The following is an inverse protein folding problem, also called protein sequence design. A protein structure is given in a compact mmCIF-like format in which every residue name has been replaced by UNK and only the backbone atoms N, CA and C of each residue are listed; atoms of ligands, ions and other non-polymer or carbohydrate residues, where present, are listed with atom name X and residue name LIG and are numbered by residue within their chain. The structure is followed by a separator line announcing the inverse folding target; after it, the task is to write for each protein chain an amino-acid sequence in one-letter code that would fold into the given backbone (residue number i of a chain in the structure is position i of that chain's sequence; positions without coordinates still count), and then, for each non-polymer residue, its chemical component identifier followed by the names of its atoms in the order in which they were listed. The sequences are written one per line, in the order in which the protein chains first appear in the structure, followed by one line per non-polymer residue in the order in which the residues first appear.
data_IF_915331257089
#
_entry.id   IF_915331257089
#
_cell.length_a   1.000
_cell.length_b   1.000
_cell.length_c   1.000
_cell.angle_alpha   90.00
_cell.angle_beta   90.00
_cell.angle_gamma   90.00
#
_symmetry.space_group_name_H-M   'P 1'
#
loop_
_entity.id
_entity.type
_entity.pdbx_description
1 polymer ?
#
# COMPACT_ATOMS: atom_id res chain seq x y z
N UNK A 1 -3.43 -15.31 -10.88
CA UNK A 1 -3.25 -14.28 -10.59
C UNK A 1 -2.82 -13.32 -12.05
N UNK A 2 -1.24 -13.66 -12.58
CA UNK A 2 -1.02 -13.66 -14.02
C UNK A 2 -2.13 -12.90 -15.09
N UNK A 3 -3.24 -14.35 -15.48
CA UNK A 3 -4.03 -13.97 -16.45
C UNK A 3 -5.16 -12.40 -16.23
N UNK A 4 -5.23 -12.37 -15.05
CA UNK A 4 -6.65 -11.34 -14.13
C UNK A 4 -5.84 -9.78 -14.37
N UNK A 5 -4.39 -9.78 -14.47
CA UNK A 5 -3.46 -9.01 -14.44
C UNK A 5 -3.16 -8.21 -15.33
N UNK A 6 -3.18 -9.21 -16.69
CA UNK A 6 -2.70 -8.72 -18.05
C UNK A 6 -4.63 -8.39 -18.83
N UNK A 7 -5.48 -8.98 -18.16
CA UNK A 7 -6.83 -8.62 -18.71
C UNK A 7 -7.39 -7.23 -18.00
N UNK A 8 -6.73 -7.15 -17.01
CA UNK A 8 -7.32 -5.36 -16.59
C UNK A 8 -5.91 -4.57 -16.80
N UNK A 9 -4.94 -5.09 -17.00
CA UNK A 9 -4.06 -4.13 -17.45
C UNK A 9 -4.58 -3.63 -19.35
N UNK A 10 -5.03 -4.25 -20.31
CA UNK A 10 -5.51 -4.27 -21.59
C UNK A 10 -7.14 -3.74 -21.39
N UNK A 11 -7.60 -3.56 -20.35
CA UNK A 11 -9.21 -3.01 -20.17
C UNK A 11 -8.98 -1.66 -19.83
N UNK A 12 -7.89 -1.33 -18.95
CA UNK A 12 -7.39 0.03 -18.60
C UNK A 12 -6.53 0.79 -19.72
N UNK A 13 -5.88 0.24 -20.57
CA UNK A 13 -5.44 0.81 -21.69
C UNK A 13 -6.70 1.58 -22.89
N UNK A 14 -7.70 0.87 -22.33
CA UNK A 14 -8.86 0.37 -23.53
C UNK A 14 -9.43 2.22 -22.76
N UNK A 15 -9.96 1.87 -21.45
CA UNK A 15 -10.76 2.86 -21.01
C UNK A 15 -10.31 4.21 -19.96
N UNK A 16 -9.14 4.15 -20.15
CA UNK A 16 -8.44 5.48 -19.33
C UNK A 16 -7.86 6.17 -20.53
N UNK A 17 -8.97 7.51 -20.78
CA UNK A 17 -8.88 8.42 -21.68
C UNK A 17 -8.05 9.74 -20.91
N UNK A 18 -6.82 9.63 -20.77
CA UNK A 18 -6.39 10.51 -20.07
C UNK A 18 -7.37 12.16 -20.11
N UNK A 19 -7.83 12.20 -19.34
CA UNK A 19 -8.49 13.39 -18.58
C UNK A 19 -7.82 13.89 -17.36
N UNK A 20 -6.55 14.17 -17.77
CA UNK A 20 -5.73 15.30 -16.75
C UNK A 20 -4.59 15.86 -17.36
N UNK A 21 -5.18 17.36 -17.19
CA UNK A 21 -3.67 18.03 -18.03
C UNK A 21 -2.82 17.90 -17.03
N UNK A 22 -1.32 17.15 -17.97
CA UNK A 22 -0.36 17.11 -17.59
C UNK A 22 0.15 18.52 -16.80
N UNK A 23 0.43 18.57 -15.70
CA UNK A 23 1.02 19.54 -14.84
C UNK A 23 2.50 18.59 -15.06
N UNK A 24 3.35 19.67 -15.19
CA UNK A 24 5.04 18.95 -15.74
C UNK A 24 5.75 18.84 -14.35
N UNK A 25 5.29 18.13 -13.31
CA UNK A 25 5.95 17.41 -12.54
C UNK A 25 7.42 17.00 -12.87
N UNK A 26 8.47 18.07 -12.88
CA UNK A 26 9.49 17.26 -12.97
C UNK A 26 10.19 16.31 -12.32
N UNK A 27 10.00 15.09 -12.68
CA UNK A 27 10.39 13.82 -12.44
C UNK A 27 12.18 13.74 -11.67
N UNK A 28 12.22 13.85 -10.30
CA UNK A 28 13.49 14.12 -10.29
C UNK A 28 14.00 12.89 -9.65
N UNK A 29 14.79 11.50 -10.96
CA UNK A 29 14.85 10.46 -11.14
C UNK A 29 16.08 10.06 -9.85
N UNK A 30 16.66 11.04 -9.21
CA UNK A 30 17.48 11.14 -8.15
C UNK A 30 16.89 10.39 -6.76
N UNK A 31 15.60 11.43 -6.74
CA UNK A 31 14.61 10.97 -5.31
C UNK A 31 13.33 10.34 -5.80
N UNK A 32 13.48 9.13 -6.95
CA UNK A 32 12.71 7.88 -7.14
C UNK A 32 13.88 6.81 -6.50
N UNK A 33 14.94 7.13 -7.25
CA UNK A 33 15.66 6.26 -6.74
C UNK A 33 16.21 6.01 -4.99
N UNK A 34 16.49 6.93 -4.52
CA UNK A 34 16.62 7.34 -3.10
C UNK A 34 15.27 6.55 -2.55
N UNK A 35 14.25 6.76 -2.51
CA UNK A 35 13.49 6.74 -2.26
C UNK A 35 12.38 4.80 -2.21
N UNK A 36 12.97 4.10 -3.78
CA UNK A 36 12.94 3.11 -3.83
C UNK A 36 13.93 2.23 -2.81
N UNK A 37 15.06 2.91 -2.70
CA UNK A 37 16.51 2.43 -2.41
C UNK A 37 16.26 2.16 -0.41
N UNK A 38 15.53 3.40 -0.55
CA UNK A 38 14.89 3.54 1.35
C UNK A 38 13.83 2.38 1.93
N UNK A 39 12.63 2.31 1.00
CA UNK A 39 11.79 1.00 0.99
C UNK A 39 11.93 -0.02 0.44
N UNK A 40 12.81 -0.40 -0.36
CA UNK A 40 13.70 -1.91 -0.54
C UNK A 40 14.12 -2.54 0.50
N UNK A 41 15.13 -1.13 1.34
CA UNK A 41 16.78 -1.30 2.40
C UNK A 41 15.51 -2.10 3.24
N UNK A 42 14.65 -1.05 4.18
CA UNK A 42 13.50 -0.76 4.79
C UNK A 42 12.80 -3.22 5.49
N UNK A 43 12.11 -3.09 3.57
CA UNK A 43 11.22 -4.39 3.89
C UNK A 43 12.41 -5.20 3.67
N UNK A 44 13.73 -5.40 3.27
CA UNK A 44 14.84 -6.17 3.32
C UNK A 44 15.37 -6.30 4.97
N UNK A 45 15.04 -5.51 5.52
CA UNK A 45 15.68 -5.86 6.98
C UNK A 45 14.65 -6.34 7.65
N UNK A 46 13.06 -6.09 8.06
CA UNK A 46 12.18 -6.36 8.37
C UNK A 46 12.04 -8.10 7.92
N UNK A 47 12.19 -8.17 7.09
CA UNK A 47 12.15 -9.46 6.39
C UNK A 47 13.04 -10.33 6.82
N UNK A 48 14.47 -9.97 6.80
CA UNK A 48 15.30 -10.50 7.68
C UNK A 48 15.85 -11.11 8.79
N UNK A 49 14.75 -9.58 9.60
CA UNK A 49 14.45 -10.16 11.03
C UNK A 49 13.72 -11.29 11.28
N UNK A 50 12.85 -11.74 10.47
CA UNK A 50 12.06 -12.89 10.83
C UNK A 50 12.54 -14.39 10.23
N UNK A 51 13.27 -14.00 9.41
CA UNK A 51 14.88 -15.27 9.49
C UNK A 51 15.72 -15.83 10.35
N UNK A 52 16.19 -14.38 10.82
CA UNK A 52 18.39 -14.31 11.35
C UNK A 52 17.46 -14.21 12.66
N UNK A 53 16.76 -13.42 13.28
CA UNK A 53 16.28 -12.68 14.22
C UNK A 53 16.95 -11.21 14.07
N UNK A 54 17.20 -10.38 15.52
CA UNK A 54 17.99 -9.46 15.56
C UNK A 54 19.26 -9.17 16.10
N UNK A 55 20.15 -10.48 15.96
CA UNK A 55 21.40 -10.36 16.39
C UNK A 55 22.21 -10.85 14.94
N UNK A 56 21.67 -10.54 13.97
CA UNK A 56 22.50 -10.24 12.42
C UNK A 56 23.06 -8.86 12.55
N UNK A 57 24.18 -8.65 12.19
CA UNK A 57 25.23 -7.55 12.14
C UNK A 57 24.67 -6.94 10.89
N UNK A 58 24.84 -7.54 9.72
CA UNK A 58 23.89 -7.24 8.15
C UNK A 58 22.41 -6.76 8.81
N UNK A 59 21.47 -7.06 9.28
CA UNK A 59 20.47 -6.35 9.81
C UNK A 59 20.38 -4.49 10.07
N UNK A 60 21.34 -4.50 11.06
CA UNK A 60 21.85 -3.60 11.58
C UNK A 60 22.23 -2.27 10.41
N UNK A 61 23.14 -3.02 9.83
CA UNK A 61 24.06 -1.97 8.90
C UNK A 61 23.20 -1.75 7.48
N UNK A 62 21.90 -2.52 7.43
CA UNK A 62 20.81 -2.22 5.86
C UNK A 62 20.03 -1.45 6.55
N UNK A 63 19.27 -1.32 8.13
CA UNK A 63 18.48 -0.41 8.78
C UNK A 63 18.87 0.66 8.77
N UNK A 64 20.50 1.28 8.81
CA UNK A 64 21.21 2.48 9.10
C UNK A 64 20.99 2.68 7.74
N UNK A 65 21.61 1.96 6.75
CA UNK A 65 21.47 2.58 5.20
C UNK A 65 20.52 3.15 4.97
N UNK A 66 19.03 2.54 4.70
CA UNK A 66 17.90 2.97 4.37
C UNK A 66 17.14 3.76 5.11
N UNK A 67 17.53 4.37 6.34
CA UNK A 67 17.07 5.16 7.19
C UNK A 67 17.96 6.50 7.13
N UNK A 68 19.51 6.47 6.62
CA UNK A 68 20.12 7.20 5.66
C UNK A 68 19.51 7.92 4.35
N UNK A 69 19.35 6.42 3.65
CA UNK A 69 18.97 6.93 2.63
C UNK A 69 17.29 7.83 2.38
N UNK A 70 16.52 7.31 3.69
CA UNK A 70 14.95 8.19 3.72
C UNK A 70 15.37 9.36 4.33
N UNK A 71 16.32 9.87 4.97
CA UNK A 71 16.80 11.19 5.52
C UNK A 71 17.37 12.03 4.15
N UNK A 72 18.27 11.19 3.83
CA UNK A 72 18.56 12.23 2.24
C UNK A 72 17.16 12.25 1.28
N UNK A 73 16.65 11.62 1.01
CA UNK A 73 15.24 11.48 0.45
C UNK A 73 14.38 13.14 0.87
N UNK A 74 13.78 13.10 2.54
CA UNK A 74 13.08 13.76 3.26
C UNK A 74 14.15 15.33 2.65
N UNK A 75 15.16 15.38 3.03
CA UNK A 75 15.62 16.58 2.98
C UNK A 75 15.49 17.20 1.40
N UNK A 76 15.92 15.98 0.95
CA UNK A 76 15.89 16.42 -0.68
C UNK A 76 14.61 16.94 -1.22
N UNK A 77 13.56 16.48 -0.88
CA UNK A 77 12.05 16.42 -1.11
C UNK A 77 11.68 17.72 -0.36
N UNK A 78 12.15 18.49 0.23
CA UNK A 78 12.03 19.89 1.13
C UNK A 78 12.52 20.97 0.76
N UNK A 79 13.67 20.45 -0.02
CA UNK A 79 14.57 21.37 -0.96
C UNK A 79 14.31 21.60 -2.35
N UNK A 80 13.56 20.74 -3.20
CA UNK A 80 12.54 20.71 -4.38
C UNK A 80 11.63 21.91 -4.34
N UNK A 81 11.91 22.46 -5.94
CA UNK A 81 11.23 23.92 -5.48
C UNK A 81 9.69 23.53 -6.13
N UNK A 82 9.55 22.37 -6.66
CA UNK A 82 8.08 20.76 -7.15
C UNK A 82 8.23 20.00 -5.93
N UNK A 83 7.85 19.52 -5.10
CA UNK A 83 7.92 18.52 -4.12
C UNK A 83 6.98 17.47 -4.27
N UNK A 84 7.32 16.29 -4.85
CA UNK A 84 6.37 15.22 -5.49
C UNK A 84 5.53 14.67 -4.16
N UNK A 85 6.22 14.87 -2.94
CA UNK A 85 5.36 14.54 -1.70
C UNK A 85 5.63 16.59 -0.86
N UNK A 86 4.10 16.68 -0.73
CA UNK A 86 4.52 17.63 0.23
C UNK A 86 3.68 17.36 1.36
N UNK A 87 5.13 17.35 2.28
CA UNK A 87 4.76 17.36 4.07
C UNK A 87 3.98 17.94 4.39
N UNK A 88 3.73 19.02 4.53
CA UNK A 88 2.83 19.92 5.03
C UNK A 88 1.50 19.89 4.77
N UNK A 89 0.59 18.37 4.20
CA UNK A 89 -0.48 17.96 4.41
C UNK A 89 -0.58 16.99 5.66
N UNK A 90 0.75 16.51 5.79
CA UNK A 90 0.38 15.55 7.12
C UNK A 90 0.81 16.55 7.91
N UNK A 91 0.71 17.83 8.23
CA UNK A 91 0.39 18.62 9.55
C UNK A 91 -0.95 18.63 9.91
N UNK A 92 -2.01 18.70 9.14
CA UNK A 92 -3.36 18.80 9.04
C UNK A 92 -3.63 17.40 10.01
N UNK A 93 -4.21 17.77 11.16
CA UNK A 93 -4.44 16.57 12.12
C UNK A 93 -5.39 15.48 11.34
N UNK A 94 -6.29 15.97 10.73
CA UNK A 94 -7.24 15.14 10.49
C UNK A 94 -6.79 13.91 9.01
N UNK A 95 -5.97 14.53 8.24
CA UNK A 95 -5.28 14.14 7.04
C UNK A 95 -4.04 12.41 8.12
N UNK A 96 -3.33 13.50 8.95
CA UNK A 96 -2.80 12.16 9.64
C UNK A 96 -2.91 11.16 10.87
N UNK A 97 -4.71 11.60 11.16
CA UNK A 97 -5.02 10.68 11.80
C UNK A 97 -6.15 9.38 10.80
N UNK A 98 -6.42 9.87 9.58
CA UNK A 98 -6.88 9.06 8.41
C UNK A 98 -5.82 8.08 8.31
N UNK A 99 -4.42 9.07 7.95
CA UNK A 99 -3.57 8.09 7.40
C UNK A 99 -3.29 6.94 8.35
N UNK A 100 -3.12 7.08 9.79
CA UNK A 100 -2.85 6.09 10.86
C UNK A 100 -3.58 5.34 10.60
N UNK A 101 -5.34 5.22 10.77
CA UNK A 101 -6.43 4.44 10.92
C UNK A 101 -5.93 3.86 9.58
N UNK A 102 -5.70 4.29 8.05
CA UNK A 102 -5.70 3.92 7.21
C UNK A 102 -4.52 2.67 7.11
N UNK A 103 -3.26 2.92 7.90
CA UNK A 103 -2.38 2.21 7.87
C UNK A 103 -2.37 0.71 9.22
N UNK A 104 -3.34 1.02 10.25
CA UNK A 104 -3.39 0.29 11.15
C UNK A 104 -4.95 -0.64 10.52
N UNK A 105 -5.63 -0.26 9.79
CA UNK A 105 -6.34 -1.14 9.07
C UNK A 105 -6.13 -1.96 8.26
N UNK A 106 -4.64 -1.93 7.13
CA UNK A 106 -3.69 -2.64 6.33
C UNK A 106 -3.35 -3.30 7.36
N UNK A 107 -2.43 -2.90 8.00
CA UNK A 107 -1.72 -4.24 9.14
C UNK A 107 -2.64 -5.52 9.86
N UNK A 108 -4.10 -4.95 10.24
CA UNK A 108 -5.35 -6.19 10.88
C UNK A 108 -5.37 -6.78 9.26
N UNK A 109 -5.76 -6.33 8.27
CA UNK A 109 -6.13 -6.95 7.15
C UNK A 109 -5.41 -8.18 6.36
N UNK A 110 -4.06 -7.33 6.31
CA UNK A 110 -3.02 -8.55 6.05
C UNK A 110 -2.68 -9.42 7.00
N UNK A 111 -2.50 -9.13 8.35
CA UNK A 111 -2.11 -10.18 9.39
C UNK A 111 -3.06 -10.98 9.63
N UNK A 112 -4.97 -10.78 9.69
CA UNK A 112 -5.85 -11.40 9.55
C UNK A 112 -6.05 -12.70 8.53
N UNK A 113 -5.71 -11.89 6.90
CA UNK A 113 -5.70 -12.28 5.69
C UNK A 113 -4.80 -13.83 6.17
N UNK A 114 -3.56 -13.56 6.33
CA UNK A 114 -2.60 -14.46 6.87
C UNK A 114 -2.69 -15.64 8.09
N UNK A 115 -3.27 -15.45 9.16
CA UNK A 115 -3.53 -15.48 10.17
C UNK A 115 -4.54 -16.52 10.23
N UNK A 116 -5.86 -16.20 9.37
CA UNK A 116 -6.97 -17.50 9.26
C UNK A 116 -6.48 -18.82 9.01
N UNK A 117 -6.04 -18.60 7.77
CA UNK A 117 -5.48 -20.03 7.10
C UNK A 117 -4.16 -20.76 7.72
N UNK A 118 -3.49 -19.86 8.29
CA UNK A 118 -2.65 -20.59 9.36
C UNK A 118 -2.93 -20.95 10.18
N UNK A 119 -4.21 -20.92 10.94
CA UNK A 119 -4.81 -21.57 12.39
C UNK A 119 -5.63 -22.76 11.51
N UNK A 120 -6.34 -22.68 10.72
CA UNK A 120 -7.06 -23.63 10.05
C UNK A 120 -6.02 -24.75 9.78
N UNK A 121 -4.84 -24.54 9.31
CA UNK A 121 -4.20 -25.61 8.90
C UNK A 121 -3.32 -26.22 9.68
N UNK A 122 -2.74 -25.45 10.93
CA UNK A 122 -1.95 -25.73 12.09
C UNK A 122 -2.67 -26.28 13.01
N UNK A 123 -4.12 -25.38 13.14
CA UNK A 123 -4.53 -26.33 14.69
C UNK A 123 -5.60 -26.60 14.20
N UNK A 124 -6.31 -26.84 13.45
CA UNK A 124 -7.35 -27.61 13.06
C UNK A 124 -7.03 -28.98 12.41
N UNK A 125 -5.70 -29.12 11.99
CA UNK A 125 -4.86 -29.87 11.40
C UNK A 125 -5.37 -30.03 9.79
N UNK A 126 -6.44 -29.54 9.43
CA UNK A 126 -6.84 -29.59 8.16
C UNK A 126 -5.88 -29.37 6.64
N UNK A 127 -5.78 -29.94 5.60
CA UNK A 127 -5.41 -30.07 4.69
C UNK A 127 -5.51 -28.66 4.24
N UNK A 128 -4.27 -28.14 3.54
CA UNK A 128 -4.42 -26.51 2.47
C UNK A 128 -5.62 -26.63 1.73
N UNK A 129 -6.15 -27.40 0.62
CA UNK A 129 -7.35 -27.72 0.17
C UNK A 129 -8.35 -27.59 0.75
N UNK A 130 -8.73 -27.73 2.06
CA UNK A 130 -9.88 -28.35 2.77
C UNK A 130 -9.90 -26.48 3.18
N UNK A 131 -9.04 -26.38 3.88
CA UNK A 131 -9.02 -24.55 4.52
C UNK A 131 -9.19 -23.44 2.94
N UNK A 132 -8.71 -23.88 2.14
CA UNK A 132 -8.77 -23.07 1.01
C UNK A 132 -10.58 -23.07 -0.14
N UNK A 133 -11.19 -23.97 0.69
CA UNK A 133 -12.44 -24.27 0.14
C UNK A 133 -13.35 -23.38 1.28
N UNK A 134 -12.89 -23.93 2.49
CA UNK A 134 -13.48 -23.32 3.50
C UNK A 134 -13.77 -21.72 3.57
N UNK A 135 -12.31 -20.93 2.72
CA UNK A 135 -12.43 -19.26 2.92
C UNK A 135 -13.05 -19.16 1.50
N UNK A 136 -13.20 -19.63 0.56
CA UNK A 136 -13.77 -19.64 -0.76
C UNK A 136 -15.23 -18.90 -0.60
N UNK A 137 -16.15 -19.02 0.73
CA UNK A 137 -17.43 -18.35 0.49
C UNK A 137 -17.06 -16.95 0.81
N UNK A 138 -15.98 -16.70 1.55
CA UNK A 138 -15.57 -15.60 1.82
C UNK A 138 -15.32 -14.69 0.88
N UNK A 139 -13.95 -15.23 0.22
CA UNK A 139 -13.39 -14.17 -1.35
C UNK A 139 -14.98 -14.22 -2.17
N UNK A 140 -16.04 -15.57 -2.57
CA UNK A 140 -17.27 -14.76 -3.16
C UNK A 140 -18.08 -13.77 -2.98
N UNK A 141 -18.72 -13.87 -1.38
CA UNK A 141 -19.34 -12.86 -0.93
C UNK A 141 -18.58 -11.10 -0.84
N UNK A 142 -16.66 -11.20 -1.16
CA UNK A 142 -16.04 -10.02 -1.76
C UNK A 142 -16.22 -9.77 -2.89
N UNK A 143 -16.41 -10.64 -3.55
CA UNK A 143 -16.44 -10.77 -4.97
C UNK A 143 -18.00 -9.99 -5.54
N UNK A 144 -18.92 -10.20 -4.75
CA UNK A 144 -20.35 -10.04 -4.99
C UNK A 144 -20.41 -8.40 -4.80
N UNK A 145 -19.68 -8.61 -3.31
CA UNK A 145 -19.99 -7.02 -2.75
C UNK A 145 -19.12 -5.63 -3.51
N UNK A 146 -18.32 -5.97 -4.48
CA UNK A 146 -17.34 -5.60 -5.12
C UNK A 146 -18.31 -4.57 -6.01
N UNK A 147 -19.07 -5.09 -6.63
CA UNK A 147 -20.33 -4.00 -7.62
C UNK A 147 -21.17 -2.97 -6.29
N UNK A 148 -21.27 -3.63 -5.57
CA UNK A 148 -22.20 -2.74 -4.85
C UNK A 148 -21.55 -1.96 -3.62
N UNK A 149 -20.20 -2.15 -3.37
CA UNK A 149 -19.26 -1.07 -2.49
C UNK A 149 -19.31 0.38 -3.56
N UNK A 150 -18.91 -0.12 -4.99
CA UNK A 150 -18.30 0.70 -5.95
C UNK A 150 -20.34 1.86 -6.77
N UNK A 151 -21.18 1.44 -6.42
CA UNK A 151 -22.61 2.32 -6.46
C UNK A 151 -22.84 2.74 -5.60
N UNK A 152 -22.36 2.43 -4.12
CA UNK A 152 -22.37 3.00 -2.99
C UNK A 152 -21.60 4.03 -2.53
N UNK A 153 -20.61 3.62 -3.08
CA UNK A 153 -19.53 5.21 -3.06
C UNK A 153 -19.40 6.24 -4.37
N UNK A 154 -20.30 6.37 -5.28
CA UNK A 154 -21.03 6.99 -6.45
C UNK A 154 -22.32 7.63 -5.32
N UNK A 155 -23.16 6.82 -5.12
CA UNK A 155 -24.38 7.65 -4.35
C UNK A 155 -23.98 8.30 -3.25
N UNK A 156 -22.95 8.28 -2.49
CA UNK A 156 -22.37 8.54 -0.93
C UNK A 156 -21.76 9.55 -1.41
N UNK A 157 -21.00 9.40 -2.29
CA UNK A 157 -19.67 10.32 -2.89
C UNK A 157 -20.36 11.63 -2.89
N UNK A 158 -21.28 11.54 -3.96
CA UNK A 158 -22.21 12.69 -4.10
C UNK A 158 -22.42 13.70 -3.15
N UNK A 159 -22.62 12.73 -1.93
CA UNK A 159 -23.49 13.68 -0.82
C UNK A 159 -22.14 14.31 0.20
N UNK A 160 -21.18 13.08 0.65
CA UNK A 160 -20.52 13.68 1.79
C UNK A 160 -18.95 14.59 1.66
N UNK A 161 -18.60 14.47 0.25
CA UNK A 161 -17.45 15.11 0.64
C UNK A 161 -17.31 16.04 -0.46
N UNK A 162 -17.86 17.44 -0.72
CA UNK A 162 -17.86 18.54 -1.67
C UNK A 162 -17.02 19.02 -1.34
N UNK A 163 -16.04 19.00 -0.30
CA UNK A 163 -15.25 20.20 0.58
C UNK A 163 -13.76 20.09 0.09
N UNK A 164 -13.24 18.44 -0.97
CA UNK A 164 -11.42 18.67 -1.00
C UNK A 164 -11.11 18.19 -2.39
N UNK A 165 -12.58 18.74 -3.51
CA UNK A 165 -11.53 17.98 -4.74
C UNK A 165 -11.31 19.26 -5.99
N UNK A 166 -11.61 20.42 -5.29
CA UNK A 166 -11.25 21.52 -5.84
C UNK A 166 -11.32 22.93 -5.15
N UNK A 167 -9.53 23.04 -4.99
CA UNK A 167 -9.66 24.64 -4.45
C UNK A 167 -7.64 24.40 -4.83
#
# INVERSE_FOLDING_TARGET
MLIAMIINLGFSLFTLKNMSETHEMHLDLISVFLSTLAFAGFLYGFSRTSYAGFSDVTLWFVLVISTLALGAYIVRQRQLEEPMLNFDVLKERIFLQSCLIIMIMFVIFNASMTLMPFFIQKVSGMTAFQSGLLLLPGGLMMGILAPVTGSLFEKVGEGFWPLLVWR
#
